data_IF_724452750459
#
_entry.id   IF_724452750459
#
_cell.length_a   1.000
_cell.length_b   1.000
_cell.length_c   1.000
_cell.angle_alpha   90.00
_cell.angle_beta   90.00
_cell.angle_gamma   90.00
#
_symmetry.space_group_name_H-M   'P 1'
#
loop_
_entity.id
_entity.type
_entity.pdbx_description
1 polymer ?
#
# COMPACT_ATOMS: atom_id res chain seq x y z
N UNK A 1 71.34 -2.52 23.08
CA UNK A 1 70.57 -3.65 23.14
C UNK A 1 69.63 -2.97 23.47
N UNK A 2 68.55 -2.36 22.64
CA UNK A 2 66.79 -1.74 22.78
C UNK A 2 66.08 -2.72 21.90
N UNK A 3 65.26 -3.60 22.95
CA UNK A 3 63.86 -4.38 22.22
C UNK A 3 62.88 -3.01 21.91
N UNK A 4 62.55 -3.36 20.76
CA UNK A 4 61.41 -2.54 20.83
C UNK A 4 60.15 -3.61 20.19
N UNK A 5 59.41 -3.70 21.17
CA UNK A 5 57.95 -4.55 20.97
C UNK A 5 56.96 -3.86 20.37
N UNK A 6 56.06 -3.78 18.85
CA UNK A 6 55.66 -4.04 18.46
C UNK A 6 54.26 -4.80 19.02
N UNK A 7 53.48 -3.96 19.20
CA UNK A 7 52.55 -4.11 19.70
C UNK A 7 51.00 -3.85 18.86
N UNK A 8 50.60 -5.06 18.14
CA UNK A 8 49.43 -5.42 17.11
C UNK A 8 48.50 -4.80 17.76
N UNK A 9 47.54 -3.86 17.48
CA UNK A 9 46.57 -3.60 18.13
C UNK A 9 45.61 -4.57 16.55
N UNK A 10 44.98 -5.63 16.73
CA UNK A 10 43.79 -6.28 16.18
C UNK A 10 43.01 -5.33 16.07
N UNK A 11 42.10 -4.56 15.40
CA UNK A 11 41.28 -3.97 15.22
C UNK A 11 39.86 -4.60 14.51
N UNK A 12 38.92 -4.91 15.50
CA UNK A 12 37.42 -5.69 15.83
C UNK A 12 36.50 -4.65 14.95
N UNK A 13 36.60 -5.21 12.90
CA UNK A 13 35.92 -3.67 12.65
C UNK A 13 34.25 -4.82 13.01
N UNK A 14 33.36 -4.20 13.91
CA UNK A 14 32.22 -4.84 13.83
C UNK A 14 31.72 -4.39 12.93
N UNK A 15 31.26 -5.28 11.94
CA UNK A 15 30.21 -5.25 10.26
C UNK A 15 29.12 -4.91 11.10
N UNK A 16 28.18 -3.96 11.60
CA UNK A 16 26.74 -3.70 11.74
C UNK A 16 25.87 -3.96 10.68
N UNK A 17 25.75 -5.58 10.62
CA UNK A 17 24.73 -5.55 9.30
C UNK A 17 23.15 -4.94 10.01
N UNK A 18 23.52 -4.14 9.11
CA UNK A 18 22.02 -3.22 9.00
C UNK A 18 20.65 -4.84 8.69
N UNK A 19 20.34 -4.84 9.85
CA UNK A 19 19.20 -6.05 9.49
C UNK A 19 18.19 -5.12 9.22
N UNK A 20 17.49 -4.72 7.26
CA UNK A 20 16.38 -4.22 7.01
C UNK A 20 14.93 -4.75 8.21
N UNK A 21 14.50 -3.69 8.71
CA UNK A 21 13.34 -4.54 9.35
C UNK A 21 12.41 -4.42 8.08
N UNK A 22 11.89 -5.96 7.89
CA UNK A 22 10.81 -5.78 6.91
C UNK A 22 9.55 -5.02 7.67
N UNK A 23 9.27 -4.29 6.71
CA UNK A 23 8.25 -3.19 6.83
C UNK A 23 6.64 -3.69 7.09
N UNK A 24 6.71 -3.74 8.35
CA UNK A 24 5.18 -4.54 9.23
C UNK A 24 4.15 -4.03 8.35
N UNK A 25 2.92 -4.95 8.01
CA UNK A 25 1.98 -4.69 7.46
C UNK A 25 0.92 -3.68 8.23
N UNK A 26 0.60 -2.69 7.72
CA UNK A 26 -0.25 -2.07 8.11
C UNK A 26 -1.92 -2.30 7.06
N UNK A 27 -2.97 -2.36 7.53
CA UNK A 27 -4.17 -3.29 7.34
C UNK A 27 -4.66 -1.61 6.85
N UNK A 28 -5.79 -2.49 5.82
CA UNK A 28 -6.30 -0.97 4.79
C UNK A 28 -7.72 -1.45 4.39
N UNK A 29 -8.37 -0.70 4.12
CA UNK A 29 -10.02 -0.84 3.74
C UNK A 29 -9.60 -2.24 1.95
N UNK A 30 -10.63 -2.35 2.39
CA UNK A 30 -10.66 -4.07 1.00
C UNK A 30 -10.08 -5.56 2.18
N UNK A 31 -9.18 -5.30 3.05
CA UNK A 31 -9.06 -6.04 3.78
C UNK A 31 -9.80 -7.24 4.20
N UNK A 32 -9.66 -8.24 3.99
CA UNK A 32 -10.38 -9.48 4.97
C UNK A 32 -9.52 -10.41 5.75
N UNK A 33 -10.17 -10.19 7.16
CA UNK A 33 -9.63 -10.99 8.26
C UNK A 33 -10.66 -11.79 8.79
N UNK A 34 -10.03 -12.96 8.97
CA UNK A 34 -10.27 -14.32 9.85
C UNK A 34 -9.41 -13.66 11.20
N UNK A 35 -10.73 -13.41 11.56
CA UNK A 35 -10.98 -13.21 13.75
C UNK A 35 -11.31 -15.00 13.99
N UNK A 36 -11.12 -14.95 15.33
CA UNK A 36 -11.23 -16.14 15.62
C UNK A 36 -11.02 -15.58 17.26
N UNK A 37 -12.07 -16.01 17.92
CA UNK A 37 -12.30 -15.76 19.37
C UNK A 37 -12.57 -17.23 20.01
N UNK A 38 -11.44 -17.48 21.19
CA UNK A 38 -11.36 -18.87 21.31
C UNK A 38 -12.60 -18.95 22.62
N UNK A 39 -13.65 -20.52 22.10
CA UNK A 39 -14.89 -20.39 22.73
C UNK A 39 -15.69 -19.34 22.27
N UNK A 40 -16.11 -18.38 21.50
CA UNK A 40 -16.78 -18.10 20.90
C UNK A 40 -16.93 -17.92 19.31
N UNK A 41 -17.44 -19.11 18.62
CA UNK A 41 -18.11 -19.49 17.36
C UNK A 41 -18.98 -18.20 16.81
N UNK A 42 -20.09 -17.48 17.72
CA UNK A 42 -20.50 -16.76 17.16
C UNK A 42 -19.82 -15.35 16.99
N UNK A 43 -18.84 -15.39 17.87
CA UNK A 43 -17.73 -13.94 17.06
C UNK A 43 -16.87 -13.91 16.42
N UNK A 44 -16.86 -15.15 15.79
CA UNK A 44 -15.66 -15.68 14.78
C UNK A 44 -15.91 -16.26 13.65
N UNK A 45 -15.11 -15.57 12.51
CA UNK A 45 -15.35 -15.97 11.30
C UNK A 45 -15.79 -17.26 10.70
N UNK A 46 -15.31 -17.84 11.50
CA UNK A 46 -15.82 -19.19 11.18
C UNK A 46 -17.46 -19.75 11.90
N UNK A 47 -18.62 -19.89 11.19
CA UNK A 47 -19.54 -19.62 11.75
C UNK A 47 -20.28 -21.10 11.15
N UNK A 48 -20.72 -21.82 11.60
CA UNK A 48 -21.35 -23.53 10.89
C UNK A 48 -19.77 -23.96 10.26
N UNK A 49 -20.36 -23.95 9.36
CA UNK A 49 -18.96 -24.69 8.12
C UNK A 49 -18.82 -23.98 6.90
N UNK A 50 -19.09 -22.13 7.39
CA UNK A 50 -18.08 -21.57 6.43
C UNK A 50 -17.80 -20.37 7.24
N UNK A 51 -16.61 -20.42 6.04
CA UNK A 51 -15.29 -18.91 7.02
C UNK A 51 -16.33 -17.46 6.37
N UNK A 52 -16.79 -16.26 7.14
CA UNK A 52 -17.22 -15.53 6.57
C UNK A 52 -16.16 -14.21 7.45
N UNK A 53 -15.14 -13.70 6.34
CA UNK A 53 -14.29 -12.81 6.83
C UNK A 53 -14.68 -11.74 7.41
N UNK A 54 -14.11 -10.93 8.32
CA UNK A 54 -14.54 -9.66 8.58
C UNK A 54 -13.57 -8.54 6.92
N UNK A 55 -14.32 -7.93 6.93
CA UNK A 55 -13.78 -6.74 5.64
C UNK A 55 -13.69 -5.40 5.99
N UNK A 56 -12.41 -4.75 5.99
CA UNK A 56 -12.09 -3.57 6.62
C UNK A 56 -12.97 -2.58 5.53
N UNK A 57 -13.50 -1.43 6.21
CA UNK A 57 -14.37 -0.71 5.23
C UNK A 57 -13.67 0.19 4.40
N UNK A 58 -14.47 0.99 3.64
CA UNK A 58 -13.49 1.92 2.80
C UNK A 58 -13.47 2.94 3.93
N UNK A 59 -14.11 3.19 4.86
CA UNK A 59 -13.59 4.51 5.65
C UNK A 59 -12.72 3.79 6.99
N UNK A 60 -12.14 2.86 6.48
CA UNK A 60 -10.84 2.30 7.64
C UNK A 60 -11.37 1.53 8.67
N UNK A 61 -12.75 1.14 8.85
CA UNK A 61 -13.40 0.72 9.98
C UNK A 61 -13.62 -0.71 9.97
N UNK A 62 -13.76 -1.76 11.37
CA UNK A 62 -14.59 -3.24 10.95
C UNK A 62 -15.68 -2.91 12.22
N UNK A 63 -16.71 -3.29 11.62
CA UNK A 63 -17.50 -4.22 12.77
C UNK A 63 -17.98 -5.27 13.47
N UNK A 64 -17.51 -5.30 14.59
CA UNK A 64 -17.08 -6.30 15.26
C UNK A 64 -18.39 -6.60 16.27
N UNK A 65 -19.01 -7.86 16.10
CA UNK A 65 -19.99 -8.21 17.29
C UNK A 65 -19.60 -8.02 18.94
N UNK A 66 -20.53 -7.27 19.61
CA UNK A 66 -20.12 -6.87 20.93
C UNK A 66 -19.76 -5.45 20.83
N UNK A 67 -18.38 -5.34 20.11
CA UNK A 67 -17.50 -4.20 20.45
C UNK A 67 -18.38 -2.48 19.46
N UNK A 68 -18.79 -3.59 18.84
CA UNK A 68 -19.39 -2.48 17.34
C UNK A 68 -18.23 -1.58 17.01
N UNK A 69 -18.36 -0.69 16.32
CA UNK A 69 -17.14 -0.25 14.93
C UNK A 69 -15.79 -0.17 15.96
N UNK A 70 -14.61 -0.50 15.04
CA UNK A 70 -13.08 0.04 15.43
C UNK A 70 -12.33 0.51 14.38
N UNK A 71 -11.64 1.27 14.79
CA UNK A 71 -11.00 2.16 13.79
C UNK A 71 -9.49 1.46 13.47
N UNK A 72 -9.26 0.80 12.05
CA UNK A 72 -7.64 -0.40 11.94
C UNK A 72 -6.97 0.71 11.05
N UNK A 73 -7.31 2.10 10.81
CA UNK A 73 -6.40 2.95 10.19
C UNK A 73 -5.47 2.99 10.47
N UNK A 74 -4.00 2.49 9.64
CA UNK A 74 -2.50 2.55 10.70
C UNK A 74 -1.88 2.10 11.35
N UNK A 75 -2.89 1.10 11.86
CA UNK A 75 -2.82 -0.40 12.49
C UNK A 75 -2.26 -1.52 12.28
N UNK A 76 -1.57 -2.09 13.08
CA UNK A 76 -0.68 -3.59 12.50
C UNK A 76 -1.92 -4.65 12.58
N UNK A 77 -1.65 -5.55 12.29
CA UNK A 77 -2.26 -6.87 12.25
C UNK A 77 -2.51 -7.14 14.27
N UNK A 78 -1.32 -6.98 14.64
CA UNK A 78 -0.46 -7.23 15.71
C UNK A 78 -1.66 -6.59 16.91
N UNK A 79 -1.66 -4.67 16.94
CA UNK A 79 -1.92 -3.87 17.08
C UNK A 79 -3.68 -3.73 17.24
N UNK A 80 -4.05 -4.03 16.20
CA UNK A 80 -5.67 -5.19 15.95
C UNK A 80 -5.97 -5.35 16.98
N UNK A 81 -4.95 -6.86 16.69
CA UNK A 81 -5.37 -8.05 18.05
C UNK A 81 -5.72 -7.84 19.09
N UNK A 82 -4.50 -6.81 19.74
CA UNK A 82 -4.47 -6.38 20.88
C UNK A 82 -5.28 -5.41 20.88
N UNK A 83 -5.87 -4.50 20.37
CA UNK A 83 -7.09 -3.22 20.80
C UNK A 83 -8.30 -4.22 20.32
N UNK A 84 -8.96 -5.19 19.82
CA UNK A 84 -9.83 -5.86 19.96
C UNK A 84 -9.95 -7.01 21.09
N UNK A 85 -8.69 -7.46 21.70
CA UNK A 85 -8.85 -7.92 22.96
C UNK A 85 -9.07 -7.17 24.18
N UNK A 86 -8.43 -6.37 24.24
CA UNK A 86 -8.90 -5.17 24.78
C UNK A 86 -10.53 -4.59 25.22
N UNK A 87 -11.08 -4.57 23.98
CA UNK A 87 -12.52 -4.49 23.52
C UNK A 87 -13.15 -5.20 24.50
N UNK A 88 -12.97 -6.49 23.89
CA UNK A 88 -13.56 -7.97 24.61
C UNK A 88 -13.80 -8.04 25.47
N UNK A 89 -12.39 -7.39 26.44
CA UNK A 89 -12.28 -7.77 27.79
C UNK A 89 -13.56 -7.11 28.90
N UNK A 90 -14.34 -6.26 28.20
CA UNK A 90 -15.36 -5.68 28.78
C UNK A 90 -16.57 -6.64 29.03
N UNK A 91 -16.40 -7.41 28.07
CA UNK A 91 -17.72 -8.50 27.45
C UNK A 91 -17.32 -9.97 27.70
N UNK A 92 -15.84 -10.69 28.11
CA UNK A 92 -15.91 -11.84 27.76
C UNK A 92 -14.77 -11.65 28.72
N UNK A 93 -14.61 -12.95 30.00
CA UNK A 93 -13.15 -12.71 30.60
C UNK A 93 -12.46 -13.87 30.28
N UNK A 94 -11.03 -13.17 30.17
CA UNK A 94 -9.85 -13.25 29.19
C UNK A 94 -9.96 -13.75 27.92
N UNK A 95 -10.42 -12.77 27.42
CA UNK A 95 -10.97 -13.28 25.53
C UNK A 95 -9.42 -13.97 24.94
N UNK A 96 -9.29 -14.85 24.42
CA UNK A 96 -8.14 -15.20 23.77
C UNK A 96 -8.49 -14.71 21.86
N UNK A 97 -7.90 -13.69 21.38
CA UNK A 97 -8.49 -13.42 19.89
C UNK A 97 -6.90 -13.69 18.93
N UNK A 98 -7.31 -14.12 17.62
CA UNK A 98 -6.41 -14.81 16.94
C UNK A 98 -7.01 -14.09 15.60
N UNK A 99 -5.70 -13.27 14.71
CA UNK A 99 -6.43 -12.04 13.96
C UNK A 99 -5.12 -12.91 12.76
N UNK A 100 -5.77 -13.47 11.35
CA UNK A 100 -4.97 -13.42 10.34
C UNK A 100 -6.08 -12.74 9.09
N UNK A 101 -4.69 -12.30 7.96
CA UNK A 101 -5.64 -11.81 6.76
C UNK A 101 -5.40 -12.67 5.65
N UNK A 102 -6.83 -12.91 6.00
CA UNK A 102 -7.33 -14.18 4.81
C UNK A 102 -7.23 -13.30 3.22
N UNK A 103 -7.17 -12.21 2.73
CA UNK A 103 -7.22 -11.85 1.67
C UNK A 103 -7.18 -10.40 1.69
N UNK A 104 -5.55 -9.95 0.77
CA UNK A 104 -5.30 -8.64 0.73
C UNK A 104 -6.10 -7.95 0.00
N UNK A 105 -6.40 -6.43 0.73
CA UNK A 105 -7.89 -5.45 -0.27
C UNK A 105 -6.89 -4.96 -1.55
N UNK A 106 -7.17 -4.68 -2.94
CA UNK A 106 -7.00 -4.01 -3.86
C UNK A 106 -6.98 -2.65 -4.13
N UNK A 107 -6.40 -1.82 -4.45
CA UNK A 107 -6.06 -0.82 -4.83
C UNK A 107 -6.25 -0.20 -6.10
N UNK A 108 -7.67 0.40 -6.96
CA UNK A 108 -7.39 0.85 -8.28
C UNK A 108 -6.51 1.95 -8.28
N UNK A 109 -5.64 2.04 -9.57
CA UNK A 109 -4.72 2.94 -9.69
C UNK A 109 -4.66 3.12 -11.35
N UNK A 110 -4.82 4.33 -11.63
CA UNK A 110 -4.74 4.61 -13.23
C UNK A 110 -3.08 5.07 -13.63
N UNK A 111 -2.67 4.41 -14.90
CA UNK A 111 -1.52 4.50 -15.69
C UNK A 111 -1.48 5.01 -17.06
N UNK A 112 -1.41 6.44 -17.31
CA UNK A 112 -1.59 7.02 -18.56
C UNK A 112 -0.66 7.54 -18.83
N UNK A 113 -0.49 8.04 -20.28
CA UNK A 113 0.52 8.80 -20.90
C UNK A 113 1.65 7.72 -21.35
N UNK A 114 2.75 8.23 -21.31
CA UNK A 114 3.80 7.07 -22.43
C UNK A 114 4.56 5.71 -21.48
N UNK A 115 3.18 5.04 -21.25
CA UNK A 115 3.90 3.66 -21.03
C UNK A 115 3.11 2.69 -21.94
N UNK A 116 3.54 1.24 -21.83
CA UNK A 116 3.23 0.23 -22.54
C UNK A 116 2.14 0.10 -23.09
N UNK A 117 1.35 -0.03 -21.33
CA UNK A 117 -0.04 -0.33 -21.68
C UNK A 117 -0.39 0.60 -20.51
N UNK A 118 -1.66 1.64 -21.44
CA UNK A 118 -2.11 2.74 -20.40
C UNK A 118 -3.39 2.19 -20.18
N UNK A 119 -3.55 2.48 -18.37
CA UNK A 119 -5.05 1.88 -18.02
C UNK A 119 -5.50 1.90 -16.59
N UNK A 120 -6.38 1.06 -16.21
CA UNK A 120 -6.56 0.97 -14.94
C UNK A 120 -6.07 -0.34 -14.00
N UNK A 121 -5.21 -0.42 -13.42
CA UNK A 121 -4.70 -1.36 -12.81
C UNK A 121 -5.51 -1.85 -10.87
N UNK A 122 -6.08 -2.90 -10.87
CA UNK A 122 -5.78 -2.97 -10.01
C UNK A 122 -4.63 -4.33 -8.96
N UNK A 123 -4.15 -2.64 -7.91
CA UNK A 123 -3.31 -3.50 -7.43
C UNK A 123 -3.16 -4.37 -6.27
N UNK A 124 -2.47 -5.34 -5.45
CA UNK A 124 -2.73 -6.09 -4.10
C UNK A 124 -2.20 -5.06 -3.56
N UNK A 125 -2.24 -5.44 -2.14
CA UNK A 125 -1.80 -4.19 -1.42
C UNK A 125 -0.13 -3.53 -1.19
N UNK A 126 0.50 -2.98 -0.83
CA UNK A 126 1.48 -2.48 -0.53
C UNK A 126 2.21 -1.89 -1.79
N UNK A 127 1.48 -1.50 -2.58
CA UNK A 127 1.71 -0.98 -3.88
C UNK A 127 2.17 0.37 -4.08
N UNK A 128 3.42 -0.01 -4.59
CA UNK A 128 4.11 1.70 -5.05
C UNK A 128 4.05 2.25 -6.28
N UNK A 129 4.43 3.24 -6.68
CA UNK A 129 4.81 3.52 -8.45
C UNK A 129 5.55 2.32 -9.05
N UNK A 130 6.72 1.91 -8.52
CA UNK A 130 6.95 1.11 -9.50
C UNK A 130 6.33 -0.26 -9.71
N UNK A 131 5.68 -1.21 -8.74
CA UNK A 131 4.47 -2.11 -8.84
C UNK A 131 3.16 -1.90 -10.13
N UNK A 132 2.73 -0.73 -10.21
CA UNK A 132 1.92 -0.08 -11.13
C UNK A 132 2.52 0.01 -12.46
N UNK A 133 3.80 0.64 -12.46
CA UNK A 133 4.58 0.51 -13.88
C UNK A 133 4.78 -0.54 -14.49
N UNK A 134 5.23 -1.52 -13.55
CA UNK A 134 5.45 -2.73 -13.33
C UNK A 134 4.27 -3.56 -14.17
N UNK A 135 3.18 -3.63 -13.81
CA UNK A 135 1.85 -4.18 -13.93
C UNK A 135 1.69 -3.06 -15.18
N UNK A 136 1.53 -2.33 -16.07
CA UNK A 136 1.50 -1.36 -16.84
C UNK A 136 2.71 -1.55 -18.04
N UNK A 137 3.68 -2.61 -18.02
CA UNK A 137 4.41 -3.07 -18.51
C UNK A 137 5.99 -2.58 -19.10
N UNK A 138 5.71 -1.10 -18.23
CA UNK A 138 6.99 -0.74 -18.07
C UNK A 138 7.00 0.99 -18.90
N UNK A 139 8.35 1.24 -18.62
CA UNK A 139 8.72 1.97 -19.63
C UNK A 139 8.67 2.08 -21.14
N UNK A 140 7.90 3.06 -22.00
CA UNK A 140 8.50 3.14 -23.60
C UNK A 140 9.95 3.84 -23.54
N UNK A 141 10.53 3.91 -25.01
CA UNK A 141 11.47 4.64 -25.54
C UNK A 141 11.42 6.02 -25.84
N UNK A 142 9.91 6.76 -25.34
CA UNK A 142 9.61 7.97 -25.28
C UNK A 142 9.38 8.17 -23.94
N UNK A 143 9.24 7.38 -23.00
CA UNK A 143 9.05 7.99 -21.55
C UNK A 143 9.47 8.96 -21.10
N UNK A 144 9.32 10.17 -20.68
CA UNK A 144 10.47 11.12 -19.57
C UNK A 144 10.55 10.41 -18.23
N UNK A 145 11.48 9.55 -17.93
CA UNK A 145 11.96 8.93 -16.40
C UNK A 145 12.17 9.93 -15.50
N UNK A 146 12.07 10.93 -16.06
CA UNK A 146 12.39 12.51 -15.18
C UNK A 146 11.42 12.81 -14.86
N UNK A 147 10.10 13.32 -15.23
CA UNK A 147 9.03 13.72 -15.68
C UNK A 147 7.42 12.83 -15.30
N UNK A 148 7.64 11.84 -14.42
CA UNK A 148 6.36 11.08 -14.22
C UNK A 148 5.87 11.72 -12.59
N UNK A 149 3.86 12.10 -13.16
CA UNK A 149 3.29 12.84 -12.42
C UNK A 149 2.97 12.02 -11.38
N UNK A 150 2.49 12.02 -10.28
CA UNK A 150 1.33 11.21 -9.23
C UNK A 150 0.45 12.19 -8.89
N UNK A 151 -0.34 12.07 -9.43
CA UNK A 151 -1.49 12.51 -9.14
C UNK A 151 -2.89 12.42 -8.27
N UNK A 152 -3.10 12.56 -6.91
CA UNK A 152 -3.54 12.08 -5.34
C UNK A 152 -5.37 11.91 -6.28
N UNK A 153 -6.07 10.72 -6.25
CA UNK A 153 -7.08 10.78 -6.36
C UNK A 153 -8.25 11.98 -7.13
N UNK A 154 -7.64 11.93 -8.42
CA UNK A 154 -7.53 13.59 -9.48
C UNK A 154 -7.70 14.10 -8.93
N UNK A 155 -7.27 14.98 -7.56
CA UNK A 155 -6.91 16.30 -7.40
C UNK A 155 -5.58 16.42 -7.96
N UNK A 156 -5.84 18.08 -8.82
CA UNK A 156 -4.76 18.70 -9.62
C UNK A 156 -3.25 19.47 -8.82
N UNK A 157 -4.15 19.84 -7.77
CA UNK A 157 -3.62 20.55 -6.43
C UNK A 157 -2.95 19.91 -5.87
N UNK A 158 -2.66 18.61 -6.16
CA UNK A 158 -2.11 17.60 -5.34
C UNK A 158 -1.18 16.22 -6.33
N UNK A 159 -0.27 17.38 -7.16
CA UNK A 159 0.36 16.19 -8.01
C UNK A 159 2.01 16.97 -7.40
N UNK A 160 2.45 15.29 -7.19
CA UNK A 160 3.59 15.07 -7.24
C UNK A 160 4.87 14.68 -8.20
N UNK A 161 5.87 15.67 -8.75
CA UNK A 161 6.89 15.45 -9.64
C UNK A 161 7.55 14.24 -9.34
N UNK A 162 7.52 13.11 -10.21
CA UNK A 162 8.54 12.12 -9.45
C UNK A 162 9.91 12.20 -10.44
N UNK A 163 11.02 11.18 -9.93
CA UNK A 163 12.23 11.47 -10.63
C UNK A 163 13.23 10.02 -11.00
N UNK A 164 12.62 9.05 -11.58
CA UNK A 164 12.54 7.80 -11.63
C UNK A 164 13.89 7.52 -12.09
N UNK A 165 14.51 8.29 -13.07
CA UNK A 165 16.60 7.91 -12.83
C UNK A 165 16.57 7.82 -11.70
N UNK A 166 16.40 9.04 -10.72
CA UNK A 166 17.43 8.74 -9.39
C UNK A 166 17.12 7.09 -8.53
N UNK A 167 15.90 6.41 -8.94
CA UNK A 167 15.63 5.38 -8.51
C UNK A 167 16.75 4.04 -9.56
N UNK A 168 16.39 4.20 -10.75
CA UNK A 168 17.23 3.00 -11.83
C UNK A 168 18.78 3.28 -11.20
N UNK A 169 18.95 4.79 -11.09
CA UNK A 169 20.88 4.96 -11.12
C UNK A 169 21.24 4.66 -9.78
N UNK A 170 20.57 4.87 -8.87
CA UNK A 170 21.24 5.20 -7.09
C UNK A 170 20.12 4.18 -6.52
N UNK A 171 19.55 3.43 -6.82
CA UNK A 171 18.42 2.93 -5.75
C UNK A 171 18.24 3.79 -5.00
N UNK A 172 17.72 5.13 -4.97
CA UNK A 172 16.98 6.07 -4.44
C UNK A 172 15.57 5.24 -4.27
N UNK A 173 14.90 4.74 -3.50
CA UNK A 173 13.54 4.89 -3.06
C UNK A 173 12.63 5.49 -2.43
N UNK A 174 13.66 6.96 -2.15
CA UNK A 174 12.34 8.23 -1.74
C UNK A 174 11.34 8.30 -3.28
N UNK A 175 11.39 8.29 -4.29
CA UNK A 175 10.87 8.24 -5.34
C UNK A 175 9.29 7.24 -5.98
N UNK A 176 9.29 6.07 -5.10
CA UNK A 176 8.67 4.90 -5.05
C UNK A 176 7.51 5.11 -3.84
N UNK A 177 7.13 6.00 -4.02
CA UNK A 177 5.93 6.30 -3.25
C UNK A 177 4.91 4.69 -3.53
N UNK A 178 4.11 4.96 -1.87
CA UNK A 178 2.84 4.01 -1.94
C UNK A 178 1.56 4.69 -2.70
N UNK A 179 1.01 4.11 -3.40
CA UNK A 179 -0.35 4.19 -4.00
C UNK A 179 -1.36 4.32 -3.31
N UNK A 180 -2.31 5.30 -3.43
CA UNK A 180 -3.87 5.20 -3.22
C UNK A 180 -4.97 4.64 -4.35
N UNK A 181 -6.07 4.20 -3.03
CA UNK A 181 -7.52 4.20 -4.25
C UNK A 181 -7.60 5.40 -5.27
N UNK A 182 -7.80 5.44 -6.34
CA UNK A 182 -7.45 6.22 -6.89
C UNK A 182 -6.55 7.63 -7.68
N UNK A 183 -5.60 6.77 -7.28
CA UNK A 183 -4.33 7.79 -7.61
C UNK A 183 -4.01 7.31 -9.26
N UNK A 184 -3.49 8.39 -10.52
CA UNK A 184 -3.44 8.27 -11.40
C UNK A 184 -1.71 8.46 -11.35
N UNK A 185 -1.15 8.05 -12.43
CA UNK A 185 0.09 7.83 -12.34
C UNK A 185 0.02 8.35 -13.99
N UNK A 186 0.99 9.26 -14.21
CA UNK A 186 1.10 10.20 -15.56
C UNK A 186 2.55 10.23 -16.25
N UNK A 187 2.85 9.58 -16.87
CA UNK A 187 3.71 9.12 -17.53
C UNK A 187 4.14 10.46 -18.89
N UNK A 188 5.03 11.13 -18.93
CA UNK A 188 5.26 12.65 -20.19
C UNK A 188 6.17 11.67 -20.71
N UNK A 189 5.95 12.22 -22.31
CA UNK A 189 6.79 11.95 -23.56
C UNK A 189 7.98 12.56 -22.82
N UNK A 190 9.39 12.36 -23.92
CA UNK A 190 10.59 13.09 -24.19
C UNK A 190 10.17 14.43 -24.46
N UNK A 191 8.64 14.88 -24.97
CA UNK A 191 8.65 16.40 -25.28
C UNK A 191 8.16 17.08 -24.39
N UNK A 192 8.20 18.83 -24.81
CA UNK A 192 7.58 19.45 -23.54
C UNK A 192 5.82 19.18 -22.84
N UNK A 193 5.91 18.97 -22.19
CA UNK A 193 4.70 18.79 -21.27
C UNK A 193 3.29 19.73 -21.30
N UNK A 194 2.79 19.42 -22.50
CA UNK A 194 1.75 20.60 -21.83
C UNK A 194 0.21 19.66 -21.24
N UNK A 195 0.31 20.19 -19.90
CA UNK A 195 -0.73 20.25 -18.82
C UNK A 195 -2.42 19.98 -19.38
N UNK A 196 -2.36 21.36 -20.29
CA UNK A 196 -4.41 21.44 -20.57
C UNK A 196 -4.43 20.48 -21.34
N UNK A 197 -3.59 20.16 -22.44
CA UNK A 197 -3.97 19.45 -23.90
C UNK A 197 -3.53 17.66 -23.60
N UNK A 198 -2.44 17.10 -22.65
CA UNK A 198 -2.04 15.91 -22.61
C UNK A 198 -2.41 15.29 -21.17
N UNK A 199 -2.47 16.36 -19.77
CA UNK A 199 -2.95 15.79 -18.61
C UNK A 199 -4.08 15.87 -18.24
N UNK A 200 -4.91 16.73 -18.57
CA UNK A 200 -6.23 17.59 -18.63
C UNK A 200 -7.28 16.34 -18.98
N UNK A 201 -7.31 16.52 -20.67
CA UNK A 201 -7.62 15.00 -21.03
C UNK A 201 -8.14 13.88 -20.41
N UNK A 202 -6.80 13.32 -20.19
CA UNK A 202 -6.65 12.04 -19.43
C UNK A 202 -7.14 11.69 -18.16
N UNK A 203 -7.22 12.96 -17.11
CA UNK A 203 -7.99 12.95 -15.93
C UNK A 203 -9.32 12.96 -15.72
N UNK A 204 -10.10 13.37 -17.44
CA UNK A 204 -11.05 13.71 -17.20
C UNK A 204 -11.69 12.45 -17.93
N UNK A 205 -11.03 11.72 -18.70
CA UNK A 205 -11.42 10.39 -18.88
C UNK A 205 -11.46 9.62 -17.74
N UNK A 206 -10.47 9.61 -17.10
CA UNK A 206 -10.83 8.83 -15.57
C UNK A 206 -11.70 9.14 -14.61
N UNK A 207 -12.45 10.72 -14.62
CA UNK A 207 -12.92 10.93 -13.70
C UNK A 207 -14.89 10.29 -14.58
N UNK A 208 -14.79 10.18 -15.70
CA UNK A 208 -15.78 9.61 -16.34
C UNK A 208 -15.90 7.88 -16.41
N UNK A 209 -14.57 7.57 -16.72
CA UNK A 209 -14.75 6.11 -16.43
C UNK A 209 -15.54 5.73 -15.06
N UNK A 210 -15.06 6.34 -13.66
CA UNK A 210 -15.45 6.26 -12.86
C UNK A 210 -16.66 6.14 -12.17
N UNK A 211 -17.43 7.30 -13.27
CA UNK A 211 -19.00 8.14 -13.09
C UNK A 211 -19.56 6.60 -13.49
N UNK A 212 -19.39 5.58 -14.52
CA UNK A 212 -19.72 4.88 -15.34
C UNK A 212 -19.55 3.57 -14.73
N UNK A 213 -18.48 3.26 -13.82
CA UNK A 213 -18.04 1.99 -13.13
C UNK A 213 -19.08 1.70 -11.89
N UNK A 214 -19.33 3.20 -11.48
CA UNK A 214 -19.97 3.19 -9.92
C UNK A 214 -21.33 2.82 -10.37
N UNK A 215 -21.86 3.37 -11.45
CA UNK A 215 -23.45 3.22 -11.90
C UNK A 215 -23.82 1.67 -12.36
N UNK A 216 -22.47 0.93 -12.64
CA UNK A 216 -22.66 -0.30 -13.36
C UNK A 216 -22.90 -1.46 -12.04
N UNK A 217 -22.24 -1.08 -11.24
CA UNK A 217 -22.05 -1.42 -9.59
C UNK A 217 -23.15 -2.02 -8.59
N UNK A 218 -24.48 -0.58 -8.88
CA UNK A 218 -25.49 -0.57 -8.60
C UNK A 218 -26.91 -0.97 -9.54
#
# INVERSE_FOLDING_TARGET
MKKTIAALLLGAALTLTNVAAAEEYIMSPGDQLQIYVLGHEDLSSRRSNTDVPFVVRPDGRIDFPLVGEINTTGLTVYEFTNLLTKELSEYIIDPKVTVNVAKLGTTRVFVLGEVKKAGMYELTKGHRVLDALGAAGGFTAKSAKKNIFLIRNGQEDKMEKLNFNNYLRKGDASQNLVLNEGDCLYLTGNGKLNFLTEVLPALNRVAQGWYYVDRASN
#
